data_IF_013070572690
#
_entry.id   IF_013070572690
#
_cell.length_a   1.000
_cell.length_b   1.000
_cell.length_c   1.000
_cell.angle_alpha   90.00
_cell.angle_beta   90.00
_cell.angle_gamma   90.00
#
_symmetry.space_group_name_H-M   'P 1'
#
loop_
_entity.id
_entity.type
_entity.pdbx_description
1 polymer ?
#
# COMPACT_ATOMS: atom_id res chain seq x y z
N UNK A 1 -8.12 13.98 2.56
CA UNK A 1 -7.21 13.39 3.15
C UNK A 1 -7.29 11.81 3.12
N UNK A 2 -5.67 11.40 2.54
CA UNK A 2 -5.76 10.33 2.24
C UNK A 2 -5.18 9.22 3.52
N UNK A 3 -5.50 8.33 4.05
CA UNK A 3 -5.03 7.29 5.13
C UNK A 3 -4.05 6.20 4.73
N UNK A 4 -2.90 6.26 4.84
CA UNK A 4 -1.90 5.09 4.49
C UNK A 4 -0.89 4.52 5.18
N UNK A 5 -0.25 3.70 5.43
CA UNK A 5 0.87 3.25 5.91
C UNK A 5 2.39 3.71 5.18
N UNK A 6 3.20 4.04 5.57
CA UNK A 6 4.68 4.16 5.17
C UNK A 6 4.85 3.77 3.63
N UNK A 7 4.71 2.05 3.62
CA UNK A 7 4.65 1.33 2.52
C UNK A 7 4.17 2.05 1.18
N UNK A 8 2.65 2.53 1.26
CA UNK A 8 2.43 3.62 0.50
C UNK A 8 3.02 4.78 -0.35
N UNK A 9 3.51 5.55 0.68
CA UNK A 9 4.37 6.68 0.64
C UNK A 9 5.38 6.05 -0.15
N UNK A 10 6.35 5.28 0.50
CA UNK A 10 7.71 4.52 -0.58
C UNK A 10 7.38 4.28 -1.94
N UNK A 11 6.06 3.73 -2.02
CA UNK A 11 5.63 3.49 -3.62
C UNK A 11 5.29 4.51 -4.50
N UNK A 12 5.38 5.67 -3.78
CA UNK A 12 5.11 7.20 -4.95
C UNK A 12 6.25 7.19 -5.64
N UNK A 13 7.22 6.93 -5.11
CA UNK A 13 8.72 6.55 -5.80
C UNK A 13 9.48 5.99 -6.56
N UNK A 14 8.52 5.05 -6.77
CA UNK A 14 8.47 3.63 -7.88
C UNK A 14 8.57 3.88 -9.54
N UNK A 15 8.91 4.27 -10.26
CA UNK A 15 9.56 4.82 -11.47
C UNK A 15 8.09 3.80 -12.29
N UNK A 16 7.15 4.48 -13.43
CA UNK A 16 6.19 4.73 -13.69
C UNK A 16 4.59 3.43 -12.99
N UNK A 17 4.74 4.09 -11.93
CA UNK A 17 4.32 3.15 -10.81
C UNK A 17 2.67 4.30 -10.57
N UNK A 18 3.29 5.92 -10.16
CA UNK A 18 2.23 6.75 -10.48
C UNK A 18 2.04 7.54 -11.58
N UNK A 19 1.26 8.31 -11.51
CA UNK A 19 1.19 9.43 -12.39
C UNK A 19 1.72 11.28 -11.60
N UNK A 20 2.58 11.75 -11.81
CA UNK A 20 2.68 13.00 -11.37
C UNK A 20 1.61 13.37 -11.19
N UNK A 21 0.60 13.70 -11.92
CA UNK A 21 -0.88 14.54 -11.84
C UNK A 21 -1.06 14.39 -10.92
N UNK A 22 -1.20 13.00 -10.78
CA UNK A 22 -1.94 12.41 -9.62
C UNK A 22 -1.20 12.47 -8.61
N UNK A 23 0.16 12.25 -8.49
CA UNK A 23 0.59 12.50 -7.19
C UNK A 23 0.60 14.07 -6.50
N UNK A 24 0.33 15.22 -7.72
CA UNK A 24 0.45 16.14 -7.37
C UNK A 24 -0.92 16.82 -6.77
N UNK A 25 -1.91 16.05 -7.49
CA UNK A 25 -3.11 15.93 -6.76
C UNK A 25 -3.68 15.49 -5.17
N UNK A 26 -3.34 14.19 -5.26
CA UNK A 26 -3.07 14.11 -3.98
C UNK A 26 -2.84 14.61 -2.83
N UNK A 27 -1.49 14.92 -3.11
CA UNK A 27 -1.13 15.55 -1.54
C UNK A 27 -0.44 16.99 -1.78
N UNK A 28 -1.14 17.63 -3.05
CA UNK A 28 -1.64 18.98 -3.05
C UNK A 28 -2.69 19.39 -2.65
N UNK A 29 -3.62 19.11 -2.82
CA UNK A 29 -5.10 19.40 -2.83
C UNK A 29 -6.45 18.76 -1.95
N UNK A 30 -5.34 17.56 -1.44
CA UNK A 30 -6.29 16.39 -0.65
C UNK A 30 -5.53 15.93 0.32
N UNK A 31 -4.17 15.96 0.63
CA UNK A 31 -3.12 15.51 1.81
C UNK A 31 -3.51 14.34 2.37
N UNK A 32 -2.42 13.95 3.00
CA UNK A 32 -2.02 12.50 3.13
C UNK A 32 -2.22 12.29 4.92
N UNK A 33 -2.25 11.47 5.44
CA UNK A 33 -1.75 10.83 6.98
C UNK A 33 -1.28 9.70 6.99
N UNK A 34 0.02 9.53 7.35
CA UNK A 34 0.99 8.38 7.66
C UNK A 34 1.09 7.46 8.12
N UNK A 35 0.52 6.12 8.65
CA UNK A 35 0.92 5.80 9.69
C UNK A 35 2.16 5.27 9.75
N UNK A 36 3.31 5.41 10.28
CA UNK A 36 4.70 4.93 10.56
C UNK A 36 4.77 3.26 10.65
N UNK A 37 5.48 2.42 9.63
CA UNK A 37 5.38 1.46 10.15
C UNK A 37 6.88 0.96 10.66
N UNK A 38 7.17 -0.39 11.01
CA UNK A 38 8.71 -0.83 11.37
C UNK A 38 9.47 -0.75 10.10
N UNK A 39 10.38 -0.38 9.60
CA UNK A 39 11.56 -0.03 8.80
C UNK A 39 11.19 0.49 7.80
N UNK A 40 10.05 1.52 7.17
CA UNK A 40 10.08 2.94 6.97
C UNK A 40 10.47 4.21 6.99
N UNK A 41 11.44 4.59 6.30
CA UNK A 41 11.99 6.15 6.61
C UNK A 41 10.80 7.21 5.75
N UNK A 42 10.26 7.28 6.57
CA UNK A 42 8.99 8.42 6.20
C UNK A 42 9.60 9.72 5.94
N UNK A 43 10.03 10.19 6.65
CA UNK A 43 10.60 11.52 6.97
C UNK A 43 12.06 11.54 5.95
N UNK A 44 13.02 10.68 5.73
CA UNK A 44 14.40 10.37 4.81
C UNK A 44 13.40 10.49 2.96
N UNK A 45 12.36 9.79 2.98
CA UNK A 45 11.84 9.92 1.58
C UNK A 45 10.73 10.82 1.08
N UNK A 46 10.36 11.56 2.47
CA UNK A 46 9.49 13.07 1.72
C UNK A 46 10.41 13.63 1.60
N UNK A 47 12.32 13.75 2.24
CA UNK A 47 12.94 14.97 1.90
C UNK A 47 13.75 14.35 0.23
N UNK A 48 13.85 12.81 0.05
CA UNK A 48 14.38 12.96 -1.60
C UNK A 48 13.58 13.04 -2.38
N UNK A 49 12.21 13.12 -2.16
CA UNK A 49 11.01 13.34 -3.73
C UNK A 49 10.58 14.45 -3.69
N UNK A 50 10.65 15.16 -5.25
CA UNK A 50 10.64 16.44 -5.23
C UNK A 50 9.29 17.14 -5.07
N UNK A 51 8.07 16.41 -5.72
CA UNK A 51 6.83 16.55 -5.57
C UNK A 51 6.77 16.35 -4.06
N UNK A 52 7.08 15.31 -3.49
CA UNK A 52 6.77 15.15 -1.77
C UNK A 52 7.52 15.98 -1.01
N UNK A 53 8.60 16.64 -1.04
CA UNK A 53 8.75 17.44 -0.48
C UNK A 53 8.15 18.85 -0.81
N UNK A 54 7.65 19.28 -2.13
CA UNK A 54 6.79 20.27 -2.48
C UNK A 54 5.63 20.37 -1.38
N UNK A 55 5.05 19.25 -1.46
CA UNK A 55 3.58 19.13 -0.78
C UNK A 55 3.75 18.52 0.83
N UNK A 56 5.27 18.22 0.95
CA UNK A 56 5.50 18.00 2.50
C UNK A 56 4.31 18.94 3.72
N UNK A 57 4.01 19.61 3.80
CA UNK A 57 3.41 20.40 4.44
C UNK A 57 1.27 19.79 4.71
N UNK A 58 1.20 19.23 3.85
CA UNK A 58 0.39 18.45 3.70
C UNK A 58 -0.21 16.96 3.74
N UNK A 59 0.98 16.76 4.38
CA UNK A 59 1.37 15.17 4.98
C UNK A 59 1.94 14.91 6.87
N UNK A 60 0.71 14.64 6.61
CA UNK A 60 0.78 14.60 8.40
C UNK A 60 1.23 12.97 8.81
N UNK A 61 2.55 12.82 9.52
CA UNK A 61 2.95 11.17 10.18
C UNK A 61 2.71 10.86 11.35
N UNK A 62 1.81 9.97 11.49
CA UNK A 62 1.60 9.20 12.70
C UNK A 62 2.44 8.45 13.49
N UNK A 63 3.40 8.59 14.19
CA UNK A 63 4.46 7.59 14.53
C UNK A 63 3.21 6.15 15.66
N UNK A 64 3.82 5.30 14.69
CA UNK A 64 3.40 3.86 15.91
C UNK A 64 4.07 3.69 16.86
N UNK A 65 3.13 4.05 18.21
CA UNK A 65 4.32 3.84 19.41
C UNK A 65 4.60 1.72 19.73
N UNK A 66 3.15 1.30 19.70
CA UNK A 66 2.67 0.09 19.56
C UNK A 66 3.20 -0.66 18.51
N UNK A 67 4.30 -1.60 18.18
CA UNK A 67 4.24 -2.37 16.71
C UNK A 67 3.16 -3.60 16.51
N UNK A 68 2.95 -3.22 15.30
CA UNK A 68 1.66 -4.08 14.04
C UNK A 68 2.43 -5.20 13.59
N UNK A 69 3.12 -5.74 13.55
CA UNK A 69 3.32 -6.59 12.33
C UNK A 69 2.60 -7.70 11.66
N UNK A 70 1.03 -7.25 12.03
CA UNK A 70 0.17 -8.22 10.92
C UNK A 70 0.12 -7.58 9.13
N UNK A 71 0.29 -8.75 8.83
CA UNK A 71 0.13 -7.93 7.06
C UNK A 71 -0.56 -9.39 6.53
N UNK A 72 -1.19 -8.65 5.22
CA UNK A 72 -2.42 -9.94 4.39
C UNK A 72 -1.80 -10.58 4.14
N UNK A 73 -0.29 -10.90 3.66
CA UNK A 73 0.60 -11.44 2.91
C UNK A 73 0.78 -12.51 4.29
N UNK A 74 1.20 -12.50 5.39
CA UNK A 74 1.36 -13.04 6.27
C UNK A 74 0.30 -14.14 7.35
N UNK A 75 -1.08 -13.25 7.12
CA UNK A 75 -2.32 -14.06 7.63
C UNK A 75 -2.62 -14.99 6.30
N UNK A 76 -2.47 -14.29 5.12
CA UNK A 76 -2.59 -15.76 3.67
C UNK A 76 -1.69 -16.68 3.76
N UNK A 77 -0.29 -16.38 4.47
CA UNK A 77 0.74 -17.37 4.78
C UNK A 77 0.00 -18.73 5.98
N UNK A 78 -0.27 -18.32 6.97
CA UNK A 78 -1.26 -18.86 8.16
C UNK A 78 -2.04 -19.69 7.29
N UNK A 79 -3.36 -19.16 7.41
CA UNK A 79 -3.95 -20.36 6.46
C UNK A 79 -3.90 -21.00 5.37
N UNK A 80 -2.96 -20.75 4.19
CA UNK A 80 -2.45 -21.73 3.32
C UNK A 80 -1.54 -23.24 4.52
N UNK A 81 -0.86 -22.84 5.65
CA UNK A 81 -0.03 -23.37 5.84
C UNK A 81 -0.81 -24.43 7.54
N UNK A 82 -2.24 -23.79 7.52
CA UNK A 82 -3.45 -24.08 8.31
C UNK A 82 -3.36 -24.43 9.32
N UNK A 83 -2.36 -22.74 9.81
CA UNK A 83 -2.04 -22.20 10.85
C UNK A 83 -3.56 -21.30 11.63
N UNK A 84 -3.51 -21.09 13.11
CA UNK A 84 -4.58 -20.55 13.85
C UNK A 84 -4.09 -18.74 13.46
N UNK A 85 -5.40 -18.28 12.79
CA UNK A 85 -4.80 -16.40 12.42
C UNK A 85 -6.09 -15.84 13.62
N UNK A 86 -6.41 -16.59 14.99
CA UNK A 86 -7.16 -16.15 15.43
C UNK A 86 -6.69 -14.81 16.32
N UNK A 87 -7.33 -13.89 16.56
CA UNK A 87 -6.40 -12.90 17.18
C UNK A 87 -5.16 -12.18 16.47
N UNK A 88 -5.50 -12.45 14.68
CA UNK A 88 -4.83 -11.70 14.24
C UNK A 88 -5.87 -10.61 13.45
N UNK A 89 -6.56 -11.28 13.06
CA UNK A 89 -7.98 -10.88 12.84
C UNK A 89 -9.29 -10.40 13.25
N UNK A 90 -10.49 -10.10 13.43
CA UNK A 90 -11.71 -9.98 13.80
C UNK A 90 -12.65 -11.26 13.61
N UNK A 91 -12.73 -11.80 14.15
CA UNK A 91 -13.58 -13.43 14.65
C UNK A 91 -14.67 -13.52 13.48
N UNK A 92 -15.65 -12.43 13.20
CA UNK A 92 -16.21 -12.55 11.75
C UNK A 92 -15.53 -12.78 10.88
N UNK A 93 -14.53 -12.14 10.44
CA UNK A 93 -13.88 -11.77 9.25
C UNK A 93 -12.72 -13.71 8.98
N UNK A 94 -12.44 -13.69 10.35
CA UNK A 94 -11.96 -15.60 9.93
C UNK A 94 -12.78 -16.30 9.75
N UNK A 95 -13.88 -16.29 10.76
CA UNK A 95 -15.16 -17.35 9.87
C UNK A 95 -15.54 -17.45 8.85
N UNK A 96 -15.28 -16.02 8.25
CA UNK A 96 -15.98 -16.05 6.42
C UNK A 96 -15.05 -16.25 5.44
N UNK A 97 -13.28 -16.19 6.01
CA UNK A 97 -12.03 -16.53 5.23
C UNK A 97 -12.34 -18.51 5.28
N UNK A 98 -12.48 -18.89 6.54
CA UNK A 98 -12.72 -20.51 7.07
C UNK A 98 -13.79 -21.04 6.08
N UNK A 99 -15.07 -20.47 6.21
CA UNK A 99 -16.41 -21.19 5.99
C UNK A 99 -16.63 -21.76 4.12
N UNK A 100 -15.26 -19.55 3.61
CA UNK A 100 -15.35 -19.73 2.02
C UNK A 100 -14.08 -20.90 1.17
N UNK A 101 -13.28 -21.20 2.70
CA UNK A 101 -11.90 -21.56 2.16
C UNK A 101 -11.02 -20.67 1.09
N UNK A 102 -11.04 -19.54 1.66
CA UNK A 102 -10.08 -18.28 1.29
C UNK A 102 -8.30 -18.80 1.42
N UNK A 103 -8.05 -18.16 0.71
CA UNK A 103 -6.42 -18.83 0.24
C UNK A 103 -5.77 -20.29 0.69
N UNK A 104 -7.12 -21.10 0.45
CA UNK A 104 -6.90 -22.74 0.49
C UNK A 104 -6.81 -23.15 -0.69
N UNK A 105 -5.47 -23.30 -0.65
CA UNK A 105 -4.94 -24.30 -2.28
C UNK A 105 -4.67 -23.26 -3.42
N UNK A 106 -3.74 -22.36 -3.17
CA UNK A 106 -2.95 -21.62 -3.97
C UNK A 106 -1.32 -21.74 -4.05
N UNK A 107 -0.49 -22.15 -4.11
CA UNK A 107 0.97 -22.22 -5.01
C UNK A 107 0.57 -20.61 -5.35
N UNK A 108 1.17 -19.64 -4.95
CA UNK A 108 1.56 -18.79 -5.59
C UNK A 108 2.69 -19.33 -5.58
N UNK A 109 3.23 -18.64 -6.84
CA UNK A 109 4.95 -18.70 -7.56
C UNK A 109 5.70 -17.32 -6.51
N UNK A 110 6.72 -18.52 -5.90
CA UNK A 110 7.68 -17.36 -4.97
C UNK A 110 8.17 -16.39 -5.71
N UNK A 111 8.45 -16.12 -7.01
CA UNK A 111 9.40 -15.21 -8.31
C UNK A 111 7.98 -14.28 -9.42
N UNK A 112 7.12 -14.59 -9.14
CA UNK A 112 5.97 -14.09 -10.02
C UNK A 112 5.94 -12.79 -9.70
N UNK A 113 6.77 -11.64 -10.49
CA UNK A 113 7.24 -9.89 -10.32
C UNK A 113 5.76 -9.69 -10.73
N UNK A 114 5.83 -8.41 -10.16
CA UNK A 114 4.55 -7.84 -10.18
C UNK A 114 3.97 -8.14 -11.88
N UNK A 115 3.07 -7.93 -12.72
CA UNK A 115 2.83 -8.00 -14.08
C UNK A 115 2.55 -6.68 -13.94
N UNK A 116 3.31 -5.98 -14.65
CA UNK A 116 3.28 -3.90 -15.12
C UNK A 116 2.21 -3.88 -16.00
N UNK A 117 1.15 -3.35 -15.70
CA UNK A 117 -0.10 -3.24 -15.59
C UNK A 117 0.78 -1.85 -16.38
N UNK A 118 0.54 -2.23 -18.18
CA UNK A 118 0.73 -0.90 -18.71
C UNK A 118 -0.01 0.12 -18.45
N UNK A 119 0.43 1.57 -18.05
CA UNK A 119 -0.60 2.71 -18.42
C UNK A 119 -1.60 2.62 -19.73
N UNK A 120 -2.70 2.57 -19.78
CA UNK A 120 -3.81 2.60 -21.19
C UNK A 120 -2.98 3.95 -21.62
N UNK A 121 -2.42 4.17 -22.41
CA UNK A 121 -2.29 5.61 -22.97
C UNK A 121 -4.05 6.32 -23.59
N UNK A 122 -3.86 7.71 -22.74
CA UNK A 122 -5.19 8.26 -23.00
C UNK A 122 -4.80 8.60 -24.54
N UNK A 123 -5.79 7.99 -25.54
CA UNK A 123 -6.01 8.85 -27.12
C UNK A 123 -6.11 10.70 -27.10
N UNK A 124 -5.20 11.22 -27.28
CA UNK A 124 -5.47 12.51 -27.64
C UNK A 124 -6.63 12.55 -28.67
N UNK A 125 -7.66 12.79 -28.43
CA UNK A 125 -9.17 12.87 -29.75
C UNK A 125 -7.86 14.44 -30.53
N UNK A 126 -7.34 14.32 -31.57
CA UNK A 126 -6.99 15.57 -32.37
C UNK A 126 -8.38 15.50 -33.33
N UNK A 127 -9.15 15.92 -33.28
CA UNK A 127 -10.24 16.87 -34.45
C UNK A 127 -10.02 17.89 -34.83
N UNK A 128 -9.41 18.52 -35.76
CA UNK A 128 -9.77 19.50 -36.40
C UNK A 128 -11.17 20.34 -36.38
#
# INVERSE_FOLDING_TARGET
>A
MLLAGGDLIESFGTPNLWAEADLHRIMGEYGCVIVERTGTDVWGFLLAHDILYEHRRNVFVVKQLIYNDISSTKVRLFVKRNMSIKYLVPDPVMHHIYAHQLYVGGREPLDAAPAKTTPVKAAAEDRD
#
